data_IF_156082804622
#
_entry.id   IF_156082804622
#
_cell.length_a   1.000
_cell.length_b   1.000
_cell.length_c   1.000
_cell.angle_alpha   90.00
_cell.angle_beta   90.00
_cell.angle_gamma   90.00
#
_symmetry.space_group_name_H-M   'P 1'
#
loop_
_entity.id
_entity.type
_entity.pdbx_description
1 polymer ?
#
# COMPACT_ATOMS: atom_id res chain seq x y z
N UNK A 1 9.97 -6.98 -14.11
CA UNK A 1 10.03 -8.56 -13.60
C UNK A 1 11.04 -9.23 -13.62
N UNK A 2 11.41 -9.56 -13.08
CA UNK A 2 12.54 -10.93 -12.43
C UNK A 2 12.56 -12.29 -12.30
N UNK A 3 13.41 -12.88 -12.65
CA UNK A 3 12.97 -14.54 -12.22
C UNK A 3 14.09 -14.92 -12.23
N UNK A 4 14.60 -15.91 -11.04
CA UNK A 4 15.54 -16.78 -10.92
C UNK A 4 15.00 -18.46 -9.98
N UNK A 5 15.21 -19.31 -10.93
CA UNK A 5 14.94 -20.36 -11.08
C UNK A 5 12.90 -20.41 -10.82
N UNK A 6 12.32 -20.62 -9.75
CA UNK A 6 10.67 -21.00 -9.36
C UNK A 6 10.59 -19.75 -8.82
N UNK A 7 11.69 -18.80 -8.30
CA UNK A 7 11.01 -17.83 -7.50
C UNK A 7 11.14 -16.49 -8.94
N UNK A 8 9.84 -15.55 -8.74
CA UNK A 8 9.58 -14.90 -9.42
C UNK A 8 9.49 -13.35 -8.14
N UNK A 9 10.61 -12.27 -8.83
CA UNK A 9 9.79 -10.86 -8.44
C UNK A 9 9.08 -10.06 -9.49
N UNK A 10 7.87 -9.08 -9.21
CA UNK A 10 7.20 -8.11 -9.38
C UNK A 10 7.40 -7.43 -8.86
N UNK A 11 7.41 -6.04 -9.32
CA UNK A 11 7.50 -4.30 -9.00
C UNK A 11 6.15 -3.62 -9.83
N UNK A 12 5.61 -3.19 -9.62
CA UNK A 12 4.80 -2.09 -10.42
C UNK A 12 4.23 -1.07 -9.29
N UNK A 13 2.92 -0.77 -9.98
CA UNK A 13 1.78 0.39 -9.73
C UNK A 13 0.74 -0.05 -9.25
N UNK A 14 -0.49 -0.08 -8.76
CA UNK A 14 -1.51 -0.12 -8.97
C UNK A 14 -2.05 1.23 -8.42
N UNK A 15 -3.06 1.30 -9.49
CA UNK A 15 -4.24 2.86 -8.65
C UNK A 15 -5.38 2.05 -8.38
N UNK A 16 -5.45 2.68 -7.19
CA UNK A 16 -6.80 2.43 -6.71
C UNK A 16 -7.64 3.77 -6.34
N UNK A 17 -9.03 3.22 -7.13
CA UNK A 17 -10.04 3.73 -6.74
C UNK A 17 -11.23 3.50 -5.63
N UNK A 18 -10.86 4.56 -4.54
CA UNK A 18 -12.25 4.46 -3.60
C UNK A 18 -13.31 4.99 -3.89
N UNK A 19 -14.23 4.04 -4.48
CA UNK A 19 -15.33 4.42 -5.18
C UNK A 19 -16.51 5.38 -4.53
N UNK A 20 -16.66 5.39 -3.26
CA UNK A 20 -17.32 6.15 -1.97
C UNK A 20 -17.26 7.62 -1.89
N UNK A 21 -15.56 7.60 -1.85
CA UNK A 21 -15.25 9.38 -1.59
C UNK A 21 -14.38 9.84 -2.59
N UNK A 22 -14.51 9.14 -4.08
CA UNK A 22 -13.95 9.26 -5.33
C UNK A 22 -12.79 9.52 -5.29
N UNK A 23 -11.62 8.76 -4.17
CA UNK A 23 -10.63 9.27 -4.03
C UNK A 23 -9.62 8.09 -4.67
N UNK A 24 -8.76 8.98 -5.50
CA UNK A 24 -7.69 7.63 -6.65
C UNK A 24 -6.31 8.31 -6.14
N UNK A 25 -5.70 7.15 -5.95
CA UNK A 25 -4.13 7.02 -5.02
C UNK A 25 -3.67 5.97 -6.05
N UNK A 26 -2.18 6.04 -6.48
CA UNK A 26 -1.40 5.00 -6.99
C UNK A 26 -0.01 4.64 -5.99
N UNK A 27 -0.27 3.51 -5.85
CA UNK A 27 0.92 3.04 -4.87
C UNK A 27 1.60 1.96 -5.23
N UNK A 28 3.06 2.15 -5.03
CA UNK A 28 3.98 1.00 -5.66
C UNK A 28 3.47 -0.34 -5.03
N UNK A 29 3.83 -1.21 -5.74
CA UNK A 29 4.08 -2.45 -4.95
C UNK A 29 5.50 -3.19 -5.18
N UNK A 30 5.25 -4.58 -4.38
CA UNK A 30 6.22 -5.51 -5.06
C UNK A 30 5.60 -6.80 -4.51
N UNK A 31 5.53 -7.88 -5.48
CA UNK A 31 5.45 -9.49 -5.09
C UNK A 31 6.38 -10.02 -5.71
N UNK A 32 6.54 -11.19 -4.97
CA UNK A 32 7.63 -12.57 -4.36
C UNK A 32 6.21 -13.67 -4.71
N UNK A 33 6.80 -13.95 -5.82
CA UNK A 33 6.16 -15.66 -6.11
C UNK A 33 7.12 -16.61 -6.15
N UNK A 34 6.94 -18.21 -5.84
CA UNK A 34 7.11 -19.53 -6.19
C UNK A 34 6.25 -20.30 -6.99
N UNK A 35 6.87 -20.42 -8.29
CA UNK A 35 6.34 -21.26 -9.13
C UNK A 35 6.72 -22.75 -9.06
N UNK A 36 5.90 -23.80 -9.05
CA UNK A 36 6.41 -25.07 -9.28
C UNK A 36 5.56 -25.43 -10.19
N UNK A 37 6.11 -26.38 -11.16
CA UNK A 37 4.95 -27.29 -12.08
C UNK A 37 4.04 -26.11 -13.04
N UNK A 38 4.15 -25.01 -12.96
CA UNK A 38 2.97 -23.99 -13.45
C UNK A 38 2.37 -23.46 -12.88
N UNK A 39 2.49 -23.73 -11.24
CA UNK A 39 1.56 -23.52 -10.44
C UNK A 39 2.13 -22.53 -9.30
N UNK A 40 1.77 -21.38 -9.41
CA UNK A 40 1.97 -20.21 -8.02
C UNK A 40 1.67 -21.53 -6.84
N UNK A 41 2.70 -21.38 -5.83
CA UNK A 41 3.14 -22.26 -4.53
C UNK A 41 3.31 -21.35 -3.40
N UNK A 42 3.83 -19.83 -3.62
CA UNK A 42 3.67 -19.19 -2.64
C UNK A 42 3.63 -17.67 -3.39
N UNK A 43 2.52 -16.80 -2.29
CA UNK A 43 2.36 -15.42 -3.24
C UNK A 43 2.47 -14.38 -1.81
N UNK A 44 3.36 -13.16 -1.84
CA UNK A 44 3.88 -12.66 -0.44
C UNK A 44 3.53 -10.75 -1.60
N UNK A 45 2.32 -10.49 -1.58
CA UNK A 45 2.44 -8.97 -1.99
C UNK A 45 2.60 -7.96 -0.71
N UNK A 46 3.33 -7.06 -0.96
CA UNK A 46 4.19 -6.07 -0.35
C UNK A 46 3.40 -4.77 -1.15
N UNK A 47 2.80 -3.63 -0.27
CA UNK A 47 2.19 -2.68 -0.58
C UNK A 47 2.15 -1.51 0.16
N UNK A 48 2.27 -0.32 -0.03
CA UNK A 48 2.30 0.81 0.58
C UNK A 48 0.84 1.29 1.49
N UNK A 49 1.26 0.47 3.17
CA UNK A 49 -0.31 0.42 3.78
C UNK A 49 -0.31 2.14 4.06
N UNK A 50 0.67 3.44 4.39
CA UNK A 50 0.19 3.71 4.81
C UNK A 50 -0.77 5.06 3.70
N UNK A 51 -0.13 5.00 2.33
CA UNK A 51 -0.83 5.67 1.28
C UNK A 51 -1.99 4.88 1.13
N UNK A 52 -2.43 3.73 1.40
CA UNK A 52 -3.75 3.17 1.39
C UNK A 52 -4.57 3.33 2.01
N UNK A 53 -4.09 3.82 3.63
CA UNK A 53 -5.16 3.68 4.89
C UNK A 53 -5.21 5.08 4.55
N UNK A 54 -4.70 6.16 4.31
CA UNK A 54 -4.76 7.29 3.44
C UNK A 54 -5.93 7.93 2.86
N UNK A 55 -6.01 6.99 1.80
CA UNK A 55 -7.08 7.07 1.08
C UNK A 55 -8.45 6.59 1.23
N UNK A 56 -8.66 5.83 2.20
CA UNK A 56 -9.55 5.83 2.64
C UNK A 56 -10.18 6.26 3.75
N UNK A 57 -9.86 7.17 4.41
CA UNK A 57 -9.51 8.39 5.58
C UNK A 57 -10.84 9.26 4.79
N UNK A 58 -11.96 9.14 4.97
CA UNK A 58 -12.63 10.43 4.96
C UNK A 58 -13.00 11.65 6.10
N UNK A 59 -12.57 11.73 6.73
CA UNK A 59 -12.31 12.55 7.46
C UNK A 59 -11.40 12.45 9.32
N UNK A 60 -11.11 13.84 9.69
CA UNK A 60 -10.73 13.64 10.92
C UNK A 60 -8.98 13.72 10.70
N UNK A 61 -8.34 13.42 12.07
CA UNK A 61 -6.64 13.68 12.07
C UNK A 61 -6.14 12.84 12.83
N UNK A 62 -5.39 12.30 12.48
CA UNK A 62 -4.65 10.80 13.03
C UNK A 62 -3.38 11.61 13.57
N UNK A 63 -2.95 11.47 14.69
CA UNK A 63 -1.49 11.47 15.09
C UNK A 63 -0.73 10.49 15.17
N UNK A 64 0.32 9.95 14.07
CA UNK A 64 1.06 8.49 14.46
C UNK A 64 2.10 8.97 15.33
N UNK A 65 2.54 8.58 16.19
CA UNK A 65 3.92 8.22 17.19
C UNK A 65 4.86 7.47 16.52
N UNK A 66 6.08 8.20 16.20
CA UNK A 66 7.11 7.55 15.43
C UNK A 66 8.18 7.29 16.28
N UNK A 67 8.67 7.97 17.69
CA UNK A 67 9.54 8.56 18.49
C UNK A 67 8.82 8.60 19.79
N UNK A 68 9.40 8.76 20.90
CA UNK A 68 9.03 9.36 22.22
C UNK A 68 8.77 10.77 22.35
N UNK A 69 9.74 11.70 21.50
CA UNK A 69 9.50 13.11 20.83
C UNK A 69 8.19 13.03 20.22
N UNK A 70 6.99 13.80 21.14
CA UNK A 70 5.77 13.80 20.08
C UNK A 70 6.20 14.71 18.87
N UNK A 71 7.09 15.51 19.25
CA UNK A 71 7.08 16.84 18.12
C UNK A 71 7.80 15.68 16.78
N UNK A 72 8.18 14.85 16.67
CA UNK A 72 8.46 14.28 15.84
C UNK A 72 7.13 13.42 14.75
N UNK A 73 5.99 13.56 15.39
CA UNK A 73 4.66 12.56 14.84
C UNK A 73 4.52 12.97 13.29
N UNK A 74 3.70 12.53 12.96
CA UNK A 74 3.38 12.43 11.57
C UNK A 74 1.51 12.54 11.40
N UNK A 75 1.49 13.90 11.15
CA UNK A 75 0.23 14.25 10.98
C UNK A 75 -0.58 13.45 9.86
N UNK A 76 -1.86 12.98 9.83
CA UNK A 76 -2.61 12.73 8.36
C UNK A 76 -3.94 13.25 8.71
N UNK A 77 -4.36 14.49 8.11
CA UNK A 77 -5.52 14.96 8.09
C UNK A 77 -6.44 14.85 6.60
N UNK A 78 -7.78 14.18 6.44
CA UNK A 78 -8.38 14.38 5.22
C UNK A 78 -9.57 15.57 5.86
N UNK A 79 -10.04 16.43 5.06
CA UNK A 79 -11.07 16.97 4.92
C UNK A 79 -12.09 16.14 3.83
N UNK A 80 -13.36 16.13 4.43
CA UNK A 80 -14.89 15.73 4.38
C UNK A 80 -15.05 16.54 2.66
N UNK A 81 -14.97 15.60 1.54
CA UNK A 81 -15.75 16.68 0.34
C UNK A 81 -17.24 16.47 0.40
N UNK A 82 -17.43 17.15 0.47
CA UNK A 82 -19.78 17.32 0.48
C UNK A 82 -19.61 17.08 -0.81
#
# INVERSE_FOLDING_TARGET
>A
MISENETIAVFGQFTYTYVHAQNTFTSPFSIKAIVKGGLITYFQFMEDTYASATSFHVGGEWSIPQDSDSAKNFTVSATLKH
#
